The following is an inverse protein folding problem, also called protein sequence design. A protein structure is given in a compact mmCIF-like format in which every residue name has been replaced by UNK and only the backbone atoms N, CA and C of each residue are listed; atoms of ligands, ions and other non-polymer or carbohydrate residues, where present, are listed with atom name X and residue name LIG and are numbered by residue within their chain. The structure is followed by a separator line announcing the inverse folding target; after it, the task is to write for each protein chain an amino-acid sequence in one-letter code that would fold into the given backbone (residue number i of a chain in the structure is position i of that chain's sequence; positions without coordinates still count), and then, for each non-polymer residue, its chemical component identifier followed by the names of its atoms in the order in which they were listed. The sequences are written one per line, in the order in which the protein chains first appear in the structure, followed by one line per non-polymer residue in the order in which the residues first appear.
data_IF_269580402261
#
_entry.id   IF_269580402261
#
_cell.length_a   1.000
_cell.length_b   1.000
_cell.length_c   1.000
_cell.angle_alpha   90.00
_cell.angle_beta   90.00
_cell.angle_gamma   90.00
#
_symmetry.space_group_name_H-M   'P 1'
#
loop_
_entity.id
_entity.type
_entity.pdbx_description
1 polymer ?
#
# COMPACT_ATOMS: atom_id res chain seq x y z
N UNK A 1 -27.45 -45.11 41.32
CA UNK A 1 -28.24 -43.72 40.39
C UNK A 1 -26.84 -43.57 40.01
N UNK A 2 -27.10 -43.59 38.12
CA UNK A 2 -26.37 -42.74 37.56
C UNK A 2 -26.74 -41.86 36.59
N UNK A 3 -25.96 -40.80 37.07
CA UNK A 3 -26.13 -39.26 36.38
C UNK A 3 -25.24 -39.86 34.43
N UNK A 4 -26.85 -39.43 33.59
CA UNK A 4 -26.41 -39.17 32.48
C UNK A 4 -25.95 -37.56 32.33
N UNK A 5 -24.39 -37.49 32.19
CA UNK A 5 -23.85 -35.74 31.68
C UNK A 5 -24.34 -35.32 30.59
N UNK A 6 -25.17 -35.20 29.72
CA UNK A 6 -25.68 -34.42 28.57
C UNK A 6 -24.38 -33.07 28.07
N UNK A 7 -23.25 -33.83 27.54
CA UNK A 7 -22.39 -33.08 27.10
C UNK A 7 -23.66 -32.24 26.13
N UNK A 8 -23.72 -30.85 25.69
CA UNK A 8 -24.27 -30.41 24.85
C UNK A 8 -23.08 -29.45 24.05
N UNK A 9 -22.82 -30.92 23.28
CA UNK A 9 -21.94 -29.65 21.86
C UNK A 9 -22.36 -28.44 21.32
N UNK A 10 -21.91 -27.26 22.15
CA UNK A 10 -22.44 -26.15 21.10
C UNK A 10 -21.91 -26.50 19.51
N UNK A 11 -22.75 -26.78 18.60
CA UNK A 11 -22.61 -26.71 16.78
C UNK A 11 -22.09 -25.07 17.16
N UNK A 12 -20.94 -24.49 16.53
CA UNK A 12 -20.89 -23.97 15.96
C UNK A 12 -20.90 -23.77 14.75
N UNK A 13 -22.34 -23.39 14.93
CA UNK A 13 -22.79 -22.44 13.18
C UNK A 13 -22.30 -21.68 12.49
N UNK A 14 -21.66 -22.01 11.44
CA UNK A 14 -20.58 -21.32 10.88
C UNK A 14 -20.71 -19.38 10.63
N UNK A 15 -19.75 -19.27 11.33
CA UNK A 15 -19.57 -17.54 11.77
C UNK A 15 -19.20 -17.82 10.01
N UNK A 16 -19.24 -16.83 9.33
CA UNK A 16 -18.89 -16.47 7.74
C UNK A 16 -17.38 -16.32 8.02
N UNK A 17 -16.47 -16.16 7.06
CA UNK A 17 -15.25 -15.65 6.99
C UNK A 17 -15.24 -13.98 7.31
N UNK A 18 -14.37 -14.28 8.11
CA UNK A 18 -14.03 -12.65 8.84
C UNK A 18 -13.65 -12.17 7.90
N UNK A 19 -13.84 -10.23 8.24
CA UNK A 19 -13.91 -9.39 7.09
C UNK A 19 -12.20 -9.08 7.22
N UNK A 20 -11.93 -9.29 5.78
CA UNK A 20 -10.32 -8.72 5.61
C UNK A 20 -9.92 -7.59 6.71
N UNK A 21 -8.81 -7.02 6.47
CA UNK A 21 -8.10 -6.20 7.57
C UNK A 21 -8.23 -4.88 7.09
N UNK A 22 -8.60 -4.84 5.74
CA UNK A 22 -8.73 -3.72 4.83
C UNK A 22 -9.75 -4.12 4.17
N UNK A 23 -11.17 -3.29 4.49
CA UNK A 23 -12.29 -3.46 3.65
C UNK A 23 -12.24 -2.58 2.72
N UNK A 24 -12.03 -1.67 2.13
CA UNK A 24 -12.10 -0.91 1.06
C UNK A 24 -10.89 -1.31 -0.20
N UNK A 25 -11.89 -1.01 -0.76
CA UNK A 25 -11.42 -1.43 -2.14
C UNK A 25 -10.95 -0.25 -3.11
N UNK A 26 -10.12 0.68 -2.95
CA UNK A 26 -9.63 1.53 -3.95
C UNK A 26 -9.95 1.66 -5.04
N UNK A 27 -10.54 2.64 -5.65
CA UNK A 27 -10.89 2.60 -7.66
C UNK A 27 -9.27 2.35 -8.30
N UNK A 28 -8.23 2.96 -7.89
CA UNK A 28 -7.17 2.43 -8.42
C UNK A 28 -6.57 1.02 -8.37
N UNK A 29 -7.34 0.44 -7.37
CA UNK A 29 -6.73 -1.38 -7.13
C UNK A 29 -7.91 -2.10 -8.13
N UNK A 30 -7.08 -3.03 -8.55
CA UNK A 30 -7.81 -3.92 -9.23
C UNK A 30 -8.96 -5.08 -8.84
N UNK A 31 -10.13 -5.34 -9.07
CA UNK A 31 -10.89 -5.92 -8.64
C UNK A 31 -11.70 -6.63 -9.81
N UNK A 32 -12.49 -8.14 -9.70
CA UNK A 32 -12.61 -8.95 -10.96
C UNK A 32 -14.64 -8.54 -9.93
N UNK A 33 -15.36 -8.03 -10.58
CA UNK A 33 -16.65 -7.68 -10.71
C UNK A 33 -17.70 -8.60 -11.25
N UNK A 34 -18.98 -9.89 -10.37
CA UNK A 34 -19.02 -10.99 -11.24
C UNK A 34 -20.85 -10.33 -10.85
N UNK A 35 -21.51 -11.35 -12.01
CA UNK A 35 -23.18 -10.96 -11.89
C UNK A 35 -23.63 -11.68 -10.76
N UNK A 36 -22.97 -12.67 -9.81
CA UNK A 36 -23.51 -13.15 -8.65
C UNK A 36 -22.53 -14.27 -7.78
N UNK A 37 -23.15 -14.34 -6.75
CA UNK A 37 -21.81 -15.30 -6.07
C UNK A 37 -21.01 -16.84 -6.52
N UNK A 38 -22.61 -17.73 -7.59
CA UNK A 38 -21.64 -18.38 -7.86
C UNK A 38 -20.93 -18.57 -8.64
N UNK A 39 -21.25 -17.40 -10.02
CA UNK A 39 -20.48 -16.96 -10.57
C UNK A 39 -19.06 -16.09 -10.39
N UNK A 40 -19.01 -15.67 -9.12
CA UNK A 40 -17.56 -15.44 -8.21
C UNK A 40 -16.82 -16.69 -7.53
N UNK A 41 -17.57 -17.87 -7.11
CA UNK A 41 -16.75 -19.01 -6.31
C UNK A 41 -16.48 -20.03 -7.45
N UNK A 42 -17.13 -19.68 -8.92
CA UNK A 42 -16.71 -20.59 -9.98
C UNK A 42 -15.25 -20.24 -10.61
N UNK A 43 -15.44 -18.59 -10.77
CA UNK A 43 -14.86 -17.92 -10.99
C UNK A 43 -12.87 -18.21 -10.39
N UNK A 44 -13.27 -17.84 -9.04
CA UNK A 44 -12.33 -18.12 -8.15
C UNK A 44 -12.01 -19.36 -8.39
N UNK A 45 -12.38 -20.53 -7.77
CA UNK A 45 -12.65 -22.05 -7.53
C UNK A 45 -11.95 -22.31 -8.73
N UNK A 46 -12.14 -22.44 -9.95
CA UNK A 46 -11.86 -23.16 -11.15
C UNK A 46 -10.54 -21.95 -12.13
N UNK A 47 -11.11 -20.99 -12.10
CA UNK A 47 -10.42 -20.27 -12.97
C UNK A 47 -9.08 -19.30 -12.61
N UNK A 48 -9.16 -19.15 -11.15
CA UNK A 48 -7.96 -18.41 -10.69
C UNK A 48 -6.99 -19.70 -10.17
N UNK A 49 -5.90 -20.25 -11.17
CA UNK A 49 -4.99 -21.14 -11.17
C UNK A 49 -3.52 -20.57 -11.14
N UNK A 50 -2.41 -21.12 -11.15
CA UNK A 50 -1.04 -20.68 -11.50
C UNK A 50 -0.51 -21.75 -12.75
N UNK A 51 -0.03 -21.27 -13.29
CA UNK A 51 0.88 -22.57 -14.12
C UNK A 51 1.64 -23.05 -13.68
N UNK A 52 2.44 -24.36 -13.80
CA UNK A 52 3.45 -25.00 -13.59
C UNK A 52 5.01 -24.62 -13.52
N UNK A 53 5.37 -24.50 -12.55
CA UNK A 53 7.12 -23.98 -12.75
C UNK A 53 7.37 -24.62 -14.29
N UNK A 54 8.04 -23.91 -14.70
CA UNK A 54 8.57 -22.73 -14.20
C UNK A 54 8.00 -21.06 -14.33
N UNK A 55 6.86 -21.87 -15.04
CA UNK A 55 6.20 -19.72 -15.26
C UNK A 55 4.75 -19.61 -13.84
N UNK A 56 5.39 -20.39 -12.96
CA UNK A 56 4.35 -20.51 -11.38
C UNK A 56 4.41 -19.19 -10.88
N UNK A 57 4.99 -17.93 -11.38
CA UNK A 57 5.43 -16.54 -10.56
C UNK A 57 3.95 -15.69 -10.77
N UNK A 58 2.87 -15.86 -11.52
CA UNK A 58 1.57 -15.28 -11.75
C UNK A 58 0.96 -16.31 -11.78
N UNK A 59 -0.58 -15.64 -11.71
CA UNK A 59 -1.47 -16.59 -12.11
C UNK A 59 -1.98 -16.82 -13.12
N UNK A 60 -2.48 -17.71 -13.76
CA UNK A 60 -2.37 -18.21 -15.10
C UNK A 60 -3.70 -17.78 -15.91
N UNK A 61 -2.88 -16.39 -16.56
CA UNK A 61 -3.56 -15.26 -17.63
C UNK A 61 -4.32 -15.75 -18.65
N UNK A 62 -4.26 -17.09 -18.97
CA UNK A 62 -4.81 -17.52 -20.04
C UNK A 62 -5.96 -18.46 -19.68
N UNK A 63 -6.33 -19.21 -18.43
CA UNK A 63 -7.31 -19.46 -17.65
C UNK A 63 -8.44 -18.40 -17.16
N UNK A 64 -7.46 -17.65 -16.39
CA UNK A 64 -8.27 -16.42 -16.12
C UNK A 64 -9.39 -15.59 -16.63
N UNK A 65 -8.73 -15.36 -18.19
CA UNK A 65 -9.55 -14.56 -19.35
C UNK A 65 -10.85 -15.49 -19.99
N UNK A 66 -10.39 -17.42 -19.63
CA UNK A 66 -11.77 -18.06 -20.38
C UNK A 66 -12.55 -18.21 -19.10
N UNK A 67 -12.09 -17.63 -17.91
CA UNK A 67 -13.27 -17.82 -16.85
C UNK A 67 -13.99 -16.46 -16.59
N UNK A 68 -13.39 -15.10 -17.03
CA UNK A 68 -13.91 -13.55 -17.20
C UNK A 68 -14.98 -14.56 -18.00
N UNK A 69 -15.10 -15.16 -19.35
CA UNK A 69 -15.99 -15.24 -20.51
C UNK A 69 -16.76 -16.35 -20.33
N UNK A 70 -16.17 -17.27 -19.19
CA UNK A 70 -17.40 -18.46 -19.53
C UNK A 70 -18.26 -18.09 -17.51
N UNK A 71 -18.30 -17.10 -17.09
CA UNK A 71 -19.10 -16.71 -15.85
C UNK A 71 -19.04 -15.29 -16.08
N UNK A 72 -19.31 -14.75 -16.67
CA UNK A 72 -19.44 -13.18 -17.17
C UNK A 72 -18.83 -12.19 -16.28
N UNK A 73 -17.69 -12.54 -15.09
CA UNK A 73 -17.44 -11.74 -14.80
C UNK A 73 -16.72 -10.76 -14.94
N UNK A 74 -16.25 -9.52 -15.01
CA UNK A 74 -15.31 -8.50 -15.51
C UNK A 74 -14.58 -7.91 -14.35
N UNK A 75 -13.53 -7.54 -15.10
CA UNK A 75 -11.99 -6.62 -14.71
C UNK A 75 -12.41 -5.06 -14.64
N UNK A 76 -13.12 -5.19 -15.67
CA UNK A 76 -12.81 -3.10 -16.12
C UNK A 76 -14.58 -3.02 -15.79
N UNK A 77 -15.12 -3.30 -14.42
CA UNK A 77 -16.33 -3.07 -14.55
C UNK A 77 -16.73 -1.43 -14.56
N UNK A 78 -17.71 -0.74 -14.88
CA UNK A 78 -18.33 0.67 -14.31
C UNK A 78 -18.43 0.72 -12.78
N UNK A 79 -18.92 -0.30 -12.05
CA UNK A 79 -18.91 -0.30 -10.32
C UNK A 79 -17.67 -0.41 -9.94
N UNK A 80 -16.42 -0.89 -10.50
CA UNK A 80 -15.27 -0.89 -9.81
C UNK A 80 -14.63 0.83 -10.05
N UNK A 81 -14.92 1.30 -10.47
CA UNK A 81 -14.50 3.33 -10.77
C UNK A 81 -14.39 3.99 -9.63
N UNK A 82 -15.01 3.72 -8.62
CA UNK A 82 -15.08 4.20 -7.03
C UNK A 82 -14.74 3.81 -5.76
N UNK A 83 -14.56 3.65 -4.97
CA UNK A 83 -14.20 2.77 -3.56
C UNK A 83 -15.11 1.40 -3.35
N UNK A 84 -15.08 0.56 -3.22
CA UNK A 84 -16.09 -0.40 -2.92
C UNK A 84 -15.67 -0.95 -1.37
N UNK A 85 -16.69 -0.96 -0.45
CA UNK A 85 -16.57 -1.33 0.61
C UNK A 85 -16.98 -2.89 0.49
N UNK A 86 -16.12 -3.93 1.57
CA UNK A 86 -16.53 -5.09 1.49
C UNK A 86 -17.31 -5.33 2.82
N UNK A 87 -18.13 -5.93 2.76
CA UNK A 87 -19.58 -5.86 3.98
C UNK A 87 -19.17 -7.31 4.17
N UNK A 88 -19.20 -8.41 3.46
CA UNK A 88 -19.06 -9.76 3.98
C UNK A 88 -17.74 -10.51 2.82
N UNK A 89 -17.10 -11.58 3.60
CA UNK A 89 -16.42 -12.13 2.89
C UNK A 89 -17.29 -13.98 3.02
N UNK A 90 -17.49 -13.98 1.57
CA UNK A 90 -17.87 -15.22 1.28
C UNK A 90 -16.92 -16.37 0.84
N UNK A 91 -15.50 -16.44 0.68
CA UNK A 91 -14.78 -17.31 0.20
C UNK A 91 -13.16 -16.84 0.38
N UNK A 92 -12.05 -17.60 0.99
CA UNK A 92 -10.84 -17.09 0.73
C UNK A 92 -10.32 -18.21 -0.26
N UNK A 93 -9.42 -17.87 -1.15
CA UNK A 93 -8.84 -19.25 -1.22
C UNK A 93 -7.24 -18.73 -1.31
N UNK A 94 -6.27 -19.15 -1.07
CA UNK A 94 -4.66 -18.75 -1.60
C UNK A 94 -4.27 -19.83 -2.08
N UNK A 95 -3.57 -19.29 -3.04
CA UNK A 95 -2.58 -19.63 -4.41
C UNK A 95 -0.82 -19.76 -3.93
N UNK A 96 -0.44 -20.94 -4.42
CA UNK A 96 0.75 -21.06 -3.84
C UNK A 96 1.87 -20.67 -5.54
N UNK A 97 2.38 -19.29 -5.25
CA UNK A 97 3.35 -19.02 -6.24
C UNK A 97 4.89 -19.27 -5.77
N UNK A 98 5.94 -18.91 -7.15
CA UNK A 98 6.98 -19.06 -6.46
C UNK A 98 7.55 -17.91 -5.57
N UNK A 99 6.95 -17.14 -6.15
CA UNK A 99 7.38 -15.35 -4.63
C UNK A 99 6.85 -15.81 -3.71
N UNK A 100 5.91 -16.59 -3.71
CA UNK A 100 5.00 -16.83 -2.31
C UNK A 100 3.59 -17.24 -2.11
N UNK A 101 2.90 -16.50 -1.88
CA UNK A 101 1.52 -16.78 -1.34
C UNK A 101 0.58 -15.78 -1.80
N UNK A 102 -0.78 -15.31 -2.38
CA UNK A 102 -1.48 -14.82 -2.49
C UNK A 102 -2.94 -15.50 -2.15
N UNK A 103 -3.33 -14.37 -1.39
CA UNK A 103 -5.13 -14.85 -1.21
C UNK A 103 -5.77 -14.30 -1.95
N UNK A 104 -6.60 -14.60 -2.44
CA UNK A 104 -7.83 -13.62 -2.99
C UNK A 104 -9.01 -14.25 -2.22
N UNK A 105 -10.31 -13.09 -2.40
CA UNK A 105 -11.38 -13.48 -1.46
C UNK A 105 -12.65 -12.65 -2.22
N UNK A 106 -13.94 -13.64 -2.38
CA UNK A 106 -14.88 -13.79 -2.96
C UNK A 106 -15.51 -12.86 -1.92
N UNK A 107 -16.21 -11.84 -2.17
CA UNK A 107 -16.65 -10.51 -1.68
C UNK A 107 -18.21 -10.00 -1.99
N UNK A 108 -19.13 -9.96 -0.66
CA UNK A 108 -19.89 -9.09 -1.26
C UNK A 108 -20.17 -7.61 -0.36
N UNK A 109 -19.75 -6.64 -1.22
CA UNK A 109 -19.86 -4.92 -1.28
C UNK A 109 -20.64 -4.14 -1.49
N UNK A 110 -20.44 -2.57 -1.85
CA UNK A 110 -21.10 -1.96 -1.91
C UNK A 110 -20.02 -0.30 -2.51
N UNK A 111 -20.67 -0.10 -3.70
CA UNK A 111 -19.99 0.93 -4.28
C UNK A 111 -20.27 2.14 -3.68
N UNK A 112 -19.55 3.56 -3.99
CA UNK A 112 -19.84 4.60 -3.62
C UNK A 112 -21.45 5.28 -3.81
N UNK A 113 -22.19 4.60 -5.13
CA UNK A 113 -23.46 5.11 -4.96
C UNK A 113 -24.09 3.98 -4.23
N UNK A 114 -23.99 3.07 -3.47
CA UNK A 114 -24.84 2.22 -2.95
C UNK A 114 -25.09 0.99 -3.55
N UNK A 115 -24.57 0.93 -4.96
CA UNK A 115 -24.92 -0.31 -5.25
C UNK A 115 -24.55 -1.19 -4.36
N UNK A 116 -25.51 -2.48 -4.69
CA UNK A 116 -24.86 -3.94 -4.18
C UNK A 116 -23.68 -4.53 -5.16
N UNK A 117 -22.66 -5.00 -4.64
CA UNK A 117 -22.11 -5.85 -6.03
C UNK A 117 -21.63 -7.30 -5.25
N UNK A 118 -21.03 -8.35 -5.94
CA UNK A 118 -20.32 -9.55 -5.59
C UNK A 118 -18.68 -9.30 -6.38
N UNK A 119 -17.72 -9.36 -5.78
CA UNK A 119 -16.77 -9.73 -6.25
C UNK A 119 -15.51 -10.22 -5.90
N UNK A 120 -13.98 -10.33 -6.93
CA UNK A 120 -13.09 -11.29 -6.58
C UNK A 120 -12.06 -10.10 -6.19
N UNK A 121 -11.61 -9.77 -5.16
CA UNK A 121 -10.04 -9.05 -4.94
C UNK A 121 -8.94 -10.09 -4.28
N UNK A 122 -7.87 -9.58 -4.78
CA UNK A 122 -6.31 -10.33 -4.42
C UNK A 122 -6.15 -9.19 -2.65
N UNK A 123 -6.81 -10.06 -1.98
CA UNK A 123 -6.79 -9.35 -0.54
C UNK A 123 -5.26 -9.32 -0.20
N UNK A 124 -4.44 -9.57 -0.32
CA UNK A 124 -2.62 -9.22 -0.37
C UNK A 124 -2.46 -8.55 -0.54
N UNK A 125 -2.60 -8.00 -1.96
CA UNK A 125 -1.92 -6.90 -2.58
C UNK A 125 -3.37 -6.11 -2.30
N UNK A 126 -4.75 -5.93 -2.12
CA UNK A 126 -5.36 -4.70 -1.36
C UNK A 126 -5.02 -4.63 0.05
N UNK A 127 -4.23 -5.56 0.63
CA UNK A 127 -4.06 -5.01 2.13
C UNK A 127 -2.63 -4.23 2.00
N UNK A 128 -2.04 -4.26 1.15
CA UNK A 128 -0.48 -3.66 0.87
C UNK A 128 -1.50 -2.21 -0.43
N UNK A 129 -1.96 -2.22 -0.78
CA UNK A 129 -2.14 -1.13 -1.49
C UNK A 129 -2.53 0.13 -0.66
N UNK A 130 -2.01 1.58 -1.40
CA UNK A 130 -1.62 2.75 -0.24
C UNK A 130 -3.04 3.04 -0.51
N UNK A 131 -3.70 3.94 0.31
CA UNK A 131 -5.02 4.61 0.56
C UNK A 131 -4.46 5.62 0.83
N UNK A 132 -3.57 6.72 1.07
CA UNK A 132 -3.21 7.82 1.50
C UNK A 132 -1.89 8.17 1.13
N UNK A 133 -2.06 9.64 0.33
CA UNK A 133 -0.45 9.95 0.13
C UNK A 133 1.15 9.77 0.63
N UNK A 134 0.38 9.88 1.66
CA UNK A 134 1.99 9.25 3.11
C UNK A 134 2.27 7.56 2.68
N UNK A 135 1.32 7.11 2.61
CA UNK A 135 1.28 5.27 2.20
C UNK A 135 1.86 4.94 0.70
N UNK A 136 1.39 5.75 -0.07
CA UNK A 136 1.71 5.76 -1.18
C UNK A 136 3.21 5.96 -1.79
N UNK A 137 3.74 7.04 -0.95
CA UNK A 137 4.38 7.86 -1.21
C UNK A 137 5.61 6.59 0.36
N UNK A 138 5.22 6.07 0.92
CA UNK A 138 5.82 5.20 1.71
C UNK A 138 6.15 3.38 0.71
N UNK A 139 5.16 3.30 0.40
CA UNK A 139 5.46 2.14 -1.16
C UNK A 139 5.96 2.37 -2.21
N UNK A 140 6.59 3.88 -2.49
CA UNK A 140 7.62 3.99 -3.66
C UNK A 140 9.09 4.31 -3.16
N UNK A 141 9.21 5.35 -1.94
CA UNK A 141 10.70 5.31 -1.64
C UNK A 141 11.21 4.49 -0.44
N UNK A 142 10.01 3.69 0.93
CA UNK A 142 10.74 3.16 1.83
C UNK A 142 9.25 2.37 1.86
N UNK A 143 9.44 0.93 1.70
CA UNK A 143 8.16 0.00 1.42
C UNK A 143 8.06 -0.67 2.30
N UNK A 144 8.80 -0.33 3.57
CA UNK A 144 9.21 -0.92 4.68
C UNK A 144 8.80 0.21 5.98
N UNK A 145 8.29 1.35 5.67
CA UNK A 145 8.10 2.49 6.76
C UNK A 145 9.46 2.53 7.26
N UNK A 146 10.58 1.84 7.09
CA UNK A 146 12.14 1.97 8.04
C UNK A 146 12.80 3.17 6.81
N UNK A 147 13.58 3.99 7.03
CA UNK A 147 14.84 4.35 6.37
C UNK A 147 16.18 4.14 7.03
N UNK A 148 17.27 3.44 6.47
CA UNK A 148 18.32 2.55 6.96
C UNK A 148 19.06 3.54 6.18
N UNK A 149 19.61 4.53 7.13
CA UNK A 149 20.46 6.09 6.45
C UNK A 149 22.01 5.55 6.95
N UNK A 150 22.76 5.42 5.53
CA UNK A 150 24.23 5.56 5.96
C UNK A 150 24.79 6.67 5.08
N UNK A 151 25.48 7.47 5.99
CA UNK A 151 26.18 8.54 5.84
C UNK A 151 27.35 8.82 4.58
N UNK A 152 27.51 7.19 3.72
CA UNK A 152 28.82 7.21 2.97
C UNK A 152 27.81 7.04 1.61
N UNK A 153 26.34 6.83 1.90
CA UNK A 153 25.27 6.33 0.64
C UNK A 153 24.90 7.88 -0.14
N UNK A 154 24.47 8.01 -1.45
CA UNK A 154 24.03 9.29 -2.09
C UNK A 154 22.99 10.35 -1.91
N UNK A 155 22.56 9.55 -0.56
CA UNK A 155 20.99 10.17 -0.32
C UNK A 155 21.33 10.57 0.72
N UNK A 156 20.68 12.15 0.70
CA UNK A 156 21.53 12.93 1.78
C UNK A 156 19.72 13.27 2.71
N UNK A 157 20.10 13.03 4.07
CA UNK A 157 19.64 12.68 5.27
C UNK A 157 20.03 13.91 6.00
N UNK A 158 19.14 14.76 6.84
CA UNK A 158 19.31 15.94 7.89
C UNK A 158 18.09 15.23 8.56
N UNK A 159 18.59 15.54 10.07
CA UNK A 159 17.99 15.76 11.38
C UNK A 159 17.55 17.12 12.00
N UNK A 160 16.31 17.43 12.21
CA UNK A 160 16.06 18.78 12.61
C UNK A 160 15.56 18.32 14.15
N UNK A 161 15.51 19.69 14.82
CA UNK A 161 14.97 19.50 16.30
C UNK A 161 13.62 19.51 16.16
N UNK A 162 12.77 20.16 15.19
CA UNK A 162 11.46 19.73 15.21
C UNK A 162 11.24 19.48 13.39
N UNK A 163 9.67 18.79 13.35
CA UNK A 163 9.09 19.09 12.80
C UNK A 163 8.99 20.43 11.62
N UNK A 164 8.23 21.38 12.53
CA UNK A 164 8.24 22.43 11.80
C UNK A 164 9.43 23.13 11.11
N UNK A 165 10.32 22.60 11.26
CA UNK A 165 12.49 23.21 11.27
C UNK A 165 12.48 22.44 10.09
N UNK A 166 12.41 21.63 10.03
CA UNK A 166 12.21 20.34 8.87
C UNK A 166 11.11 21.06 7.39
N UNK A 167 9.90 21.25 7.64
CA UNK A 167 9.50 21.49 6.66
C UNK A 167 9.28 23.56 6.35
N UNK A 168 9.76 24.04 7.00
CA UNK A 168 10.61 25.51 7.03
C UNK A 168 11.45 25.19 5.87
N UNK A 169 12.93 24.50 6.40
CA UNK A 169 13.79 24.31 5.09
C UNK A 169 13.65 23.80 4.39
N UNK A 170 12.29 22.56 4.06
CA UNK A 170 12.10 22.00 2.58
C UNK A 170 11.61 23.12 1.90
N UNK A 171 10.53 24.23 2.67
CA UNK A 171 9.62 24.92 1.78
C UNK A 171 10.35 25.96 1.41
N UNK A 172 11.78 26.25 2.11
CA UNK A 172 12.57 27.30 1.29
C UNK A 172 13.05 27.27 0.00
N UNK A 173 13.28 25.66 -0.50
CA UNK A 173 13.56 25.43 -1.68
C UNK A 173 13.03 26.18 -2.91
N UNK A 174 13.52 26.96 -3.54
CA UNK A 174 12.81 27.48 -5.08
C UNK A 174 12.61 26.20 -5.71
N UNK A 175 11.13 25.95 -6.03
CA UNK A 175 10.44 25.42 -7.04
C UNK A 175 11.55 25.56 -8.37
N UNK A 176 11.85 26.87 -8.72
CA UNK A 176 12.27 27.33 -10.45
C UNK A 176 13.88 27.84 -10.06
N UNK A 177 14.53 27.63 -11.06
CA UNK A 177 15.89 28.63 -11.22
C UNK A 177 17.06 27.20 -10.77
N UNK A 178 18.66 27.96 -11.43
CA UNK A 178 19.51 27.06 -11.36
C UNK A 178 20.12 26.25 -9.75
N UNK A 179 20.55 25.12 -9.80
CA UNK A 179 20.98 24.64 -8.62
C UNK A 179 21.53 25.47 -7.47
N UNK A 180 22.44 25.84 -7.99
CA UNK A 180 23.45 26.52 -7.13
C UNK A 180 22.50 27.38 -6.01
N UNK A 181 21.45 28.20 -6.36
CA UNK A 181 20.75 29.43 -5.76
C UNK A 181 19.82 28.51 -4.89
N UNK A 182 19.66 27.21 -4.90
CA UNK A 182 18.06 26.32 -4.36
C UNK A 182 19.38 25.85 -3.20
N UNK A 183 20.26 25.51 -3.74
CA UNK A 183 21.52 24.77 -2.67
C UNK A 183 21.34 25.56 -1.41
N UNK A 184 22.14 26.88 -1.62
CA UNK A 184 22.07 28.11 -0.74
C UNK A 184 21.06 28.24 -0.20
N UNK A 185 19.82 28.53 -0.49
CA UNK A 185 19.06 29.09 -0.05
C UNK A 185 18.36 27.80 0.93
N UNK A 186 18.25 26.46 0.42
CA UNK A 186 18.17 25.24 1.42
C UNK A 186 19.22 25.34 2.46
N UNK A 187 20.24 25.66 2.31
CA UNK A 187 21.30 25.23 3.55
C UNK A 187 21.40 26.63 4.62
N UNK A 188 21.04 27.63 4.03
CA UNK A 188 20.18 28.78 5.01
C UNK A 188 19.29 28.85 5.81
N UNK A 189 18.38 27.76 4.85
CA UNK A 189 17.51 27.61 5.81
C UNK A 189 17.38 26.73 6.55
N UNK A 190 17.86 25.45 6.57
CA UNK A 190 18.51 24.37 7.13
C UNK A 190 19.48 24.30 8.43
N UNK A 191 20.47 25.47 8.28
CA UNK A 191 20.62 25.72 9.45
C UNK A 191 20.39 26.84 10.55
N UNK A 192 19.31 27.71 9.81
CA UNK A 192 18.45 28.93 10.41
C UNK A 192 17.68 27.90 11.45
N UNK A 193 17.36 26.54 11.07
CA UNK A 193 16.43 25.64 11.76
C UNK A 193 16.90 24.62 12.57
N UNK A 194 18.16 24.72 12.63
CA UNK A 194 19.28 23.74 13.64
C UNK A 194 19.12 22.51 12.81
N UNK A 195 18.84 22.27 12.01
CA UNK A 195 18.78 20.91 11.28
C UNK A 195 20.49 20.69 10.88
N UNK A 196 20.62 19.18 10.96
CA UNK A 196 22.31 18.56 10.40
C UNK A 196 22.27 17.72 9.97
N UNK A 197 23.40 17.48 9.51
CA UNK A 197 23.56 15.53 8.78
C UNK A 197 22.86 14.62 9.92
N UNK A 198 22.00 13.67 9.57
CA UNK A 198 21.62 12.57 10.26
C UNK A 198 22.97 11.32 10.37
N UNK A 199 23.47 11.13 11.19
CA UNK A 199 23.87 10.08 11.41
C UNK A 199 23.32 8.63 10.99
N UNK A 200 24.17 7.79 10.74
CA UNK A 200 24.14 6.40 10.42
C UNK A 200 22.81 5.65 11.64
N UNK A 201 21.69 5.16 10.75
CA UNK A 201 21.16 4.33 11.48
C UNK A 201 19.28 4.42 10.78
N UNK A 202 18.79 3.76 11.78
CA UNK A 202 17.31 3.26 11.13
C UNK A 202 16.27 4.01 11.80
N UNK A 203 15.36 4.81 11.28
CA UNK A 203 14.38 5.82 11.11
C UNK A 203 13.43 5.32 11.06
N UNK A 204 12.10 5.06 11.78
CA UNK A 204 10.93 4.53 11.18
C UNK A 204 10.04 5.43 11.11
N UNK A 205 9.90 6.09 9.99
CA UNK A 205 8.81 7.07 9.16
C UNK A 205 7.33 7.38 9.73
N UNK A 206 6.34 8.02 10.26
CA UNK A 206 5.64 8.01 10.90
C UNK A 206 4.68 9.17 10.05
N UNK A 207 5.23 10.16 9.66
CA UNK A 207 4.49 10.94 8.66
C UNK A 207 5.41 11.49 7.44
N UNK A 208 4.56 12.05 6.81
CA UNK A 208 5.04 13.49 5.86
C UNK A 208 4.48 14.89 5.42
N UNK A 209 5.32 15.97 6.13
CA UNK A 209 4.43 17.06 6.20
C UNK A 209 4.94 17.91 5.20
N UNK A 210 5.48 17.71 4.15
CA UNK A 210 6.52 18.81 3.60
C UNK A 210 6.71 18.30 2.30
N UNK A 211 6.31 18.20 0.90
CA UNK A 211 7.40 17.80 -0.67
C UNK A 211 7.81 19.68 -0.86
N UNK A 212 9.07 19.31 -1.65
CA UNK A 212 9.55 20.02 -2.46
C UNK A 212 10.06 19.12 -3.90
N UNK A 213 9.17 19.25 -5.05
CA UNK A 213 9.49 18.66 -6.46
C UNK A 213 10.04 18.98 -7.22
N UNK A 214 10.75 19.41 -8.10
CA UNK A 214 11.99 20.38 -9.04
C UNK A 214 11.93 19.43 -10.17
N UNK A 215 11.50 20.20 -11.24
CA UNK A 215 11.54 19.53 -12.35
C UNK A 215 13.17 19.89 -12.87
N UNK A 216 14.13 19.21 -12.76
CA UNK A 216 15.80 19.49 -13.61
C UNK A 216 15.86 18.87 -14.62
N UNK A 217 15.02 18.83 -15.62
CA UNK A 217 15.01 18.28 -17.00
C UNK A 217 13.80 17.06 -17.46
N UNK A 218 14.69 16.91 -18.26
CA UNK A 218 13.32 15.40 -18.91
C UNK A 218 14.32 14.28 -18.10
N UNK A 219 13.02 13.52 -17.43
CA UNK A 219 13.46 12.18 -16.82
C UNK A 219 14.14 12.71 -15.26
N UNK A 220 13.97 14.16 -14.68
CA UNK A 220 15.05 14.30 -13.72
C UNK A 220 13.95 14.94 -12.80
N UNK A 221 13.96 14.15 -11.64
CA UNK A 221 13.21 15.52 -10.28
C UNK A 221 13.61 15.01 -9.18
N UNK A 222 14.21 16.27 -8.52
CA UNK A 222 14.62 16.55 -7.30
C UNK A 222 12.97 16.94 -6.46
N UNK A 223 13.57 15.68 -5.61
CA UNK A 223 12.32 15.44 -4.35
C UNK A 223 12.42 15.39 -3.34
N UNK A 224 12.09 16.68 -2.55
CA UNK A 224 12.85 16.94 -1.28
C UNK A 224 11.52 16.38 -0.16
N UNK A 225 11.80 15.85 1.07
CA UNK A 225 10.80 16.07 1.93
C UNK A 225 11.27 16.07 3.14
N UNK A 226 9.49 16.57 4.29
CA UNK A 226 9.94 16.77 5.27
C UNK A 226 9.49 15.95 6.32
N UNK A 227 9.57 15.48 7.27
CA UNK A 227 9.50 13.30 7.57
C UNK A 227 9.27 14.01 9.53
N UNK A 228 8.10 12.87 9.92
CA UNK A 228 8.45 12.48 11.42
C UNK A 228 8.67 11.17 11.20
N UNK A 229 9.86 11.04 12.38
CA UNK A 229 10.04 9.55 12.14
C UNK A 229 10.44 9.18 13.87
N UNK A 230 10.38 7.63 14.04
CA UNK A 230 11.27 7.34 15.62
C UNK A 230 12.69 6.84 15.17
N UNK A 231 13.58 7.29 16.06
CA UNK A 231 14.52 6.84 15.80
C UNK A 231 14.98 5.42 16.47
N UNK A 232 15.83 4.45 16.23
CA UNK A 232 16.15 2.92 16.74
C UNK A 232 15.67 2.82 18.29
N UNK A 233 15.64 4.45 19.30
CA UNK A 233 15.41 3.81 20.89
C UNK A 233 13.54 4.71 20.70
N UNK A 234 13.21 4.40 19.48
CA UNK A 234 11.55 4.85 19.64
C UNK A 234 11.33 6.44 20.25
N UNK A 235 12.44 7.48 19.76
CA UNK A 235 12.20 8.77 19.95
C UNK A 235 11.91 9.74 19.20
N UNK A 236 11.31 10.30 19.03
CA UNK A 236 10.20 11.19 17.90
C UNK A 236 11.48 11.94 17.31
N UNK A 237 11.63 11.75 16.07
CA UNK A 237 12.56 12.83 15.51
C UNK A 237 12.07 13.41 14.09
N UNK A 238 12.74 14.83 13.64
CA UNK A 238 12.24 15.44 12.49
C UNK A 238 13.04 15.41 11.27
N UNK A 239 13.06 14.39 10.35
CA UNK A 239 13.78 14.52 9.58
C UNK A 239 13.71 15.16 8.14
N UNK A 240 14.67 15.74 7.18
CA UNK A 240 14.63 15.93 5.88
C UNK A 240 15.14 15.33 4.64
N UNK A 241 14.54 14.25 4.10
CA UNK A 241 15.22 13.45 3.37
C UNK A 241 14.84 13.78 1.70
N UNK A 242 16.03 13.48 0.81
CA UNK A 242 16.32 13.81 -0.40
C UNK A 242 15.76 12.19 -1.36
N UNK A 243 14.96 12.41 -1.45
CA UNK A 243 14.21 11.02 -2.84
C UNK A 243 14.26 11.20 -3.90
N UNK A 244 15.58 12.02 -4.28
CA UNK A 244 15.26 12.66 -5.43
C UNK A 244 15.84 11.21 -6.94
N UNK A 245 15.20 10.56 -7.81
CA UNK A 245 15.21 9.67 -8.45
C UNK A 245 16.12 9.76 -10.05
N UNK A 246 16.81 9.14 -10.76
CA UNK A 246 17.36 9.20 -11.82
C UNK A 246 16.80 8.10 -12.72
#
# INVERSE_FOLDING_TARGET
MSLFAWVMMIAVQGGGEPLPAKTDIPSDYSTVICPNETAAREMLGTYYSVQPAPRNHTIDTSLFFKGLAATGCTQNSPDAKSTITIQQALQRRTLTLAPGRETYLVYRGVNASGAKLVGIVDETGNAKHPRTDFERWLAEFIPDGVLDHDPASTSKLYLCATTDGARAAVRAIPAKGKEAPRNAAFAKARTANGCRDAAAGRYKVTARYENRTISCGFECEDVWNALAATDARGQPVALIFNGSHF
#
